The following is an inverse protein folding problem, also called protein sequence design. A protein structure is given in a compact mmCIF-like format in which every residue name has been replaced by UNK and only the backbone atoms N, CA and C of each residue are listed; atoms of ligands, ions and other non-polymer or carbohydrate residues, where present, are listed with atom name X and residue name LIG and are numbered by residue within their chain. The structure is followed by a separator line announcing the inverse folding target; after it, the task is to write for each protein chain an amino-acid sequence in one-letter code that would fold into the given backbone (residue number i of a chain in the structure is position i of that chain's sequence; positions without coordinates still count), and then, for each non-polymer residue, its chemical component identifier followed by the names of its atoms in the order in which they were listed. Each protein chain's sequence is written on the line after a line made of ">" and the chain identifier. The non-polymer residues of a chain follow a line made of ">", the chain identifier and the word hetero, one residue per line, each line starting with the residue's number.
data_IF_064751706201
#
_entry.id   IF_064751706201
#
_cell.length_a   1.000
_cell.length_b   1.000
_cell.length_c   1.000
_cell.angle_alpha   90.00
_cell.angle_beta   90.00
_cell.angle_gamma   90.00
#
_symmetry.space_group_name_H-M   'P 1'
#
loop_
_entity.id
_entity.type
_entity.pdbx_description
1 polymer ?
#
# COMPACT_ATOMS: atom_id res chain seq x y z
N UNK A 1 31.59 15.81 32.25
CA UNK A 1 30.65 15.92 31.94
C UNK A 1 30.39 14.55 31.05
N UNK A 2 30.22 13.47 31.04
CA UNK A 2 29.34 12.89 30.12
C UNK A 2 27.61 13.25 29.77
N UNK A 3 27.67 13.52 28.86
CA UNK A 3 26.11 13.76 27.78
C UNK A 3 25.53 12.00 27.87
N UNK A 4 24.15 12.08 28.15
CA UNK A 4 23.66 11.02 28.22
C UNK A 4 21.97 10.98 27.63
N UNK A 5 21.27 10.59 26.84
CA UNK A 5 20.29 10.85 26.15
C UNK A 5 18.80 9.80 26.37
N UNK A 6 18.50 10.43 27.86
CA UNK A 6 17.40 9.17 28.36
C UNK A 6 16.08 8.90 27.02
N UNK A 7 15.55 10.08 26.09
CA UNK A 7 14.61 10.49 25.65
C UNK A 7 14.75 11.08 24.52
N UNK A 8 15.16 10.17 23.08
CA UNK A 8 15.24 10.41 22.31
C UNK A 8 13.99 9.93 20.89
N UNK A 9 13.12 10.77 20.10
CA UNK A 9 11.90 9.70 19.58
C UNK A 9 12.88 9.49 17.72
N UNK A 10 14.10 9.76 17.82
CA UNK A 10 15.19 9.88 16.53
C UNK A 10 15.35 8.71 15.58
N UNK A 11 15.54 7.60 16.67
CA UNK A 11 15.85 6.63 16.92
C UNK A 11 14.72 5.69 15.78
N UNK A 12 13.15 6.01 16.31
CA UNK A 12 11.83 5.47 16.23
C UNK A 12 11.47 6.14 14.64
N UNK A 13 11.28 7.39 14.82
CA UNK A 13 11.13 8.00 13.22
C UNK A 13 11.95 7.46 12.01
N UNK A 14 13.36 7.24 12.30
CA UNK A 14 14.45 6.48 11.43
C UNK A 14 14.02 5.49 10.74
N UNK A 15 14.02 4.52 12.37
CA UNK A 15 13.67 2.83 11.54
C UNK A 15 12.50 3.04 10.96
N UNK A 16 11.35 3.80 11.35
CA UNK A 16 9.87 3.77 10.79
C UNK A 16 9.89 4.22 9.49
N UNK A 17 10.56 5.10 9.13
CA UNK A 17 11.16 5.81 7.74
C UNK A 17 11.84 4.20 6.61
N UNK A 18 12.51 4.01 7.46
CA UNK A 18 13.71 2.70 6.72
C UNK A 18 12.61 1.64 6.69
N UNK A 19 11.90 0.93 7.12
CA UNK A 19 10.72 0.14 7.38
C UNK A 19 10.37 0.47 5.99
N UNK A 20 9.83 1.38 5.97
CA UNK A 20 8.79 1.59 5.32
C UNK A 20 9.66 1.70 3.47
N UNK A 21 10.81 2.21 3.71
CA UNK A 21 11.47 1.94 2.05
C UNK A 21 11.87 0.86 1.73
N UNK A 22 12.22 -0.35 2.70
CA UNK A 22 12.33 -1.53 2.77
C UNK A 22 11.12 -2.05 2.35
N UNK A 23 9.74 -1.91 2.73
CA UNK A 23 8.45 -2.22 1.86
C UNK A 23 8.33 -1.50 0.64
N UNK A 24 8.88 -0.65 0.54
CA UNK A 24 8.89 -0.06 -1.22
C UNK A 24 9.28 -0.74 -2.19
N UNK A 25 10.81 -1.14 -1.73
CA UNK A 25 11.66 -2.54 -2.72
C UNK A 25 10.83 -3.40 -2.47
N UNK A 26 10.62 -3.98 -1.45
CA UNK A 26 10.01 -5.33 -1.54
C UNK A 26 8.60 -5.73 -2.32
N UNK A 27 7.91 -4.75 -2.13
CA UNK A 27 6.46 -4.23 -2.78
C UNK A 27 6.80 -4.40 -4.78
N UNK A 28 7.91 -3.59 -5.01
CA UNK A 28 8.21 -3.62 -6.61
C UNK A 28 8.82 -4.76 -6.62
N UNK A 29 9.86 -5.60 -6.10
CA UNK A 29 10.32 -6.87 -6.45
C UNK A 29 9.02 -7.73 -6.34
N UNK A 30 8.26 -8.02 -5.64
CA UNK A 30 6.96 -8.84 -5.48
C UNK A 30 6.12 -8.45 -6.94
N UNK A 31 6.03 -7.15 -6.89
CA UNK A 31 5.36 -6.82 -8.37
C UNK A 31 5.75 -7.35 -9.38
N UNK A 32 7.04 -6.99 -10.14
CA UNK A 32 8.06 -7.68 -10.89
C UNK A 32 8.12 -9.02 -10.78
N UNK A 33 7.93 -9.66 -9.98
CA UNK A 33 7.84 -11.65 -9.92
C UNK A 33 6.47 -11.98 -10.18
N UNK A 34 5.50 -11.45 -10.06
CA UNK A 34 3.96 -11.66 -10.48
C UNK A 34 3.58 -11.16 -11.76
N UNK A 35 3.89 -10.19 -12.19
CA UNK A 35 3.68 -9.92 -13.59
C UNK A 35 4.71 -10.60 -14.18
N UNK A 36 6.19 -10.82 -13.77
CA UNK A 36 7.03 -12.40 -14.79
C UNK A 36 6.65 -13.46 -14.88
N UNK A 37 5.38 -13.96 -13.98
CA UNK A 37 5.24 -15.02 -13.72
C UNK A 37 3.86 -15.34 -14.88
N UNK A 38 3.29 -14.09 -15.22
CA UNK A 38 2.26 -14.04 -15.92
C UNK A 38 2.10 -13.45 -17.13
N UNK A 39 3.23 -12.78 -17.30
CA UNK A 39 3.66 -12.54 -18.86
C UNK A 39 4.65 -12.61 -19.36
N UNK A 40 5.50 -13.68 -18.58
CA UNK A 40 7.10 -14.46 -18.77
C UNK A 40 7.61 -13.56 -19.86
N UNK A 41 8.14 -12.62 -19.84
CA UNK A 41 8.45 -11.28 -20.68
C UNK A 41 9.66 -10.20 -19.80
N UNK A 42 10.48 -10.66 -19.52
CA UNK A 42 11.57 -9.48 -18.94
C UNK A 42 11.44 -8.22 -19.46
N UNK A 43 10.50 -7.82 -20.76
CA UNK A 43 10.22 -6.51 -21.53
C UNK A 43 8.96 -5.76 -21.08
N UNK A 44 8.32 -6.63 -20.55
CA UNK A 44 6.78 -6.50 -20.42
C UNK A 44 7.13 -6.06 -19.12
N UNK A 45 7.74 -7.14 -18.02
CA UNK A 45 7.28 -6.58 -16.37
C UNK A 45 8.14 -5.19 -16.40
N UNK A 46 9.56 -4.85 -17.09
CA UNK A 46 10.08 -3.66 -16.95
C UNK A 46 9.37 -2.89 -16.99
N UNK A 47 7.89 -2.62 -17.39
CA UNK A 47 7.27 -2.09 -17.90
C UNK A 47 6.22 -0.77 -16.58
N UNK A 48 5.62 -1.93 -15.86
CA UNK A 48 4.96 -1.67 -14.53
C UNK A 48 6.45 -1.42 -13.93
N UNK A 49 7.51 -1.79 -13.32
CA UNK A 49 8.90 -1.48 -12.47
C UNK A 49 9.53 -0.25 -12.84
N UNK A 50 9.27 0.03 -14.05
CA UNK A 50 9.51 1.98 -14.38
C UNK A 50 9.00 2.76 -13.69
N UNK A 51 7.23 2.40 -14.22
CA UNK A 51 6.31 3.14 -14.46
C UNK A 51 6.20 3.31 -12.51
N UNK A 52 6.07 2.68 -11.45
CA UNK A 52 6.08 2.40 -10.31
C UNK A 52 7.46 3.59 -9.53
N UNK A 53 8.16 3.38 -9.69
CA UNK A 53 9.45 4.50 -9.03
C UNK A 53 9.12 6.12 -9.69
N UNK A 54 8.35 6.53 -10.89
CA UNK A 54 8.33 7.47 -11.49
C UNK A 54 6.95 8.34 -11.04
N UNK A 55 6.05 7.16 -10.77
CA UNK A 55 4.78 8.10 -10.29
C UNK A 55 4.95 8.14 -8.23
N UNK A 56 5.73 7.65 -7.51
CA UNK A 56 6.28 7.68 -6.41
C UNK A 56 7.03 9.03 -6.37
N UNK A 57 7.87 9.27 -6.85
CA UNK A 57 8.93 10.28 -6.85
C UNK A 57 8.12 11.39 -7.16
N UNK A 58 7.03 11.52 -8.37
CA UNK A 58 6.54 12.43 -8.36
C UNK A 58 5.08 12.82 -7.40
N UNK A 59 5.01 11.84 -6.79
CA UNK A 59 4.03 12.07 -5.36
C UNK A 59 4.82 12.53 -4.64
N UNK A 60 6.07 12.49 -3.80
CA UNK A 60 6.87 13.21 -3.15
C UNK A 60 7.19 15.18 -3.54
N UNK A 61 6.70 15.02 -5.25
CA UNK A 61 7.07 16.28 -5.79
C UNK A 61 5.70 17.13 -5.59
N UNK A 62 4.57 16.80 -5.75
CA UNK A 62 3.44 17.42 -5.00
C UNK A 62 2.83 17.38 -3.85
N UNK A 63 3.64 16.56 -2.54
CA UNK A 63 3.45 16.93 -1.48
C UNK A 63 4.19 17.78 -0.89
N UNK A 64 5.80 18.15 -1.39
CA UNK A 64 6.36 19.03 -1.08
C UNK A 64 5.61 20.09 -1.90
N UNK A 65 4.77 20.56 -2.77
CA UNK A 65 4.56 21.70 -2.94
C UNK A 65 3.06 21.52 -2.74
N UNK A 66 2.79 21.21 -1.73
CA UNK A 66 1.60 21.33 -0.91
C UNK A 66 1.87 21.44 0.76
N UNK A 67 3.18 21.15 0.89
CA UNK A 67 3.96 21.43 2.07
C UNK A 67 3.34 20.63 3.28
N UNK A 68 3.65 19.26 2.47
CA UNK A 68 3.58 18.06 3.28
C UNK A 68 5.04 17.77 3.12
N UNK A 69 5.10 17.02 4.87
CA UNK A 69 6.23 16.22 5.39
C UNK A 69 6.18 15.01 4.83
N UNK A 70 7.63 14.66 4.99
CA UNK A 70 7.59 12.63 4.72
C UNK A 70 7.80 12.67 6.17
N UNK A 71 6.49 11.74 6.83
CA UNK A 71 6.32 11.31 7.75
C UNK A 71 5.76 9.61 7.86
N UNK A 72 5.31 9.10 9.19
CA UNK A 72 4.57 7.51 9.01
C UNK A 72 3.38 7.84 8.85
N UNK A 73 2.59 8.63 8.90
CA UNK A 73 1.10 8.60 8.19
C UNK A 73 1.34 9.14 6.39
N UNK A 74 1.87 9.81 5.73
CA UNK A 74 2.33 9.87 4.35
C UNK A 74 3.07 9.03 3.94
N UNK A 75 3.94 8.05 4.55
CA UNK A 75 4.53 7.35 4.19
C UNK A 75 3.72 5.82 4.29
N UNK A 76 3.32 5.71 5.47
CA UNK A 76 2.27 4.84 4.61
C UNK A 76 0.83 4.72 3.87
N UNK A 77 0.29 6.32 3.76
CA UNK A 77 -0.52 6.61 2.47
C UNK A 77 0.59 6.12 1.04
N UNK A 78 1.84 6.45 0.96
CA UNK A 78 2.15 5.82 -0.29
C UNK A 78 2.29 4.40 -0.30
N UNK A 79 2.80 3.78 0.26
CA UNK A 79 2.79 1.56 0.71
C UNK A 79 1.02 1.87 0.08
N UNK A 80 0.29 2.32 0.85
CA UNK A 80 -1.59 1.94 0.46
C UNK A 80 -1.32 1.88 -1.13
N UNK A 81 -0.69 2.81 -1.51
CA UNK A 81 -1.25 3.28 -3.04
C UNK A 81 -0.62 2.41 -3.79
N UNK A 82 0.75 1.83 -3.93
CA UNK A 82 1.19 0.93 -4.65
C UNK A 82 0.39 -0.38 -5.11
N UNK A 83 -0.20 -0.54 -4.49
CA UNK A 83 -1.64 -1.42 -4.87
C UNK A 83 -2.78 -0.69 -5.96
N UNK A 84 -2.51 0.17 -6.42
CA UNK A 84 -3.34 1.23 -6.88
C UNK A 84 -2.66 1.84 -8.14
N UNK A 85 -1.32 1.81 -7.50
CA UNK A 85 -0.09 2.31 -8.77
C UNK A 85 0.03 1.37 -10.11
N UNK A 86 0.13 -0.30 -9.24
CA UNK A 86 0.85 -0.90 -9.97
C UNK A 86 -0.65 -1.54 -11.03
N UNK A 87 -1.96 -1.67 -10.29
CA UNK A 87 -2.49 -1.86 -11.67
C UNK A 87 -2.83 -0.95 -12.70
N UNK A 88 -2.69 0.31 -12.63
CA UNK A 88 -3.24 0.98 -14.00
C UNK A 88 -1.82 0.87 -14.76
N UNK A 89 -0.68 0.34 -14.70
CA UNK A 89 0.23 -0.59 -15.26
C UNK A 89 0.30 -1.41 -16.12
N UNK A 90 -0.37 -2.17 -14.91
CA UNK A 90 -0.65 -3.75 -15.44
C UNK A 90 -1.53 -4.00 -16.33
N UNK A 91 -2.80 -3.36 -16.06
CA UNK A 91 -3.84 -3.11 -17.24
C UNK A 91 -3.33 -2.85 -18.09
N UNK A 92 -2.80 -1.51 -18.69
CA UNK A 92 -2.14 -1.01 -19.53
C UNK A 92 -1.38 -1.93 -20.76
N UNK A 93 -0.57 -2.67 -19.96
CA UNK A 93 0.68 -3.88 -20.32
C UNK A 93 -0.16 -5.30 -20.98
N UNK A 94 -0.86 -5.75 -19.91
CA UNK A 94 -2.17 -6.24 -20.25
C UNK A 94 -2.94 -6.78 -21.43
N UNK A 95 -3.49 -5.49 -21.08
CA UNK A 95 -4.12 -5.29 -22.23
C UNK A 95 -3.78 -5.12 -23.77
N UNK A 96 -2.18 -4.66 -24.37
CA UNK A 96 -1.24 -4.65 -25.12
C UNK A 96 -1.42 -5.90 -25.49
N UNK A 97 -0.75 -6.45 -24.56
CA UNK A 97 -0.22 -7.96 -25.04
C UNK A 97 -1.37 -8.83 -25.46
N UNK A 98 -2.58 -8.83 -24.64
CA UNK A 98 -4.01 -9.69 -25.13
C UNK A 98 -4.16 -8.89 -26.84
N UNK A 99 -3.90 -7.58 -27.22
CA UNK A 99 -4.52 -7.28 -28.58
C UNK A 99 -3.05 -7.58 -29.49
N UNK A 100 -2.22 -8.01 -28.88
CA UNK A 100 -1.22 -8.25 -29.93
C UNK A 100 -1.70 -9.46 -30.48
N UNK A 101 -1.73 -10.44 -29.45
CA UNK A 101 -1.73 -11.54 -29.28
C UNK A 101 -3.61 -12.47 -30.37
N UNK A 102 -4.26 -11.53 -29.84
CA UNK A 102 -5.98 -11.94 -30.61
C UNK A 102 -5.83 -11.15 -32.13
N UNK A 103 -4.92 -10.15 -32.14
CA UNK A 103 -5.34 -9.10 -33.42
C UNK A 103 -4.17 -9.50 -34.46
N UNK A 104 -2.93 -10.24 -34.03
CA UNK A 104 -1.73 -10.32 -34.84
C UNK A 104 -1.43 -9.01 -35.04
N UNK A 105 -1.15 -7.88 -34.03
CA UNK A 105 -0.34 -6.57 -34.71
C UNK A 105 0.51 -6.14 -34.02
N UNK A 106 0.98 -5.12 -34.57
CA UNK A 106 2.39 -4.46 -34.40
C UNK A 106 2.69 -4.00 -33.35
N UNK A 107 3.37 -3.57 -32.03
CA UNK A 107 3.38 -3.30 -30.52
C UNK A 107 2.43 -1.94 -31.14
N UNK A 108 3.13 -0.97 -32.13
CA UNK A 108 2.78 0.00 -31.73
C UNK A 108 0.85 0.05 -31.89
N UNK A 109 0.72 -0.35 -33.13
CA UNK A 109 -0.65 -0.38 -33.27
C UNK A 109 -1.53 -1.65 -32.54
N UNK A 110 -1.43 -2.26 -31.62
CA UNK A 110 -1.50 -2.86 -30.32
C UNK A 110 -1.96 -1.79 -29.26
N UNK A 111 -0.62 -1.07 -29.36
CA UNK A 111 -0.68 -0.41 -28.23
C UNK A 111 -1.99 1.06 -28.69
N UNK A 112 -2.17 1.32 -30.18
CA UNK A 112 -3.37 2.41 -30.36
C UNK A 112 -4.21 2.21 -29.46
N UNK A 113 -4.50 1.11 -30.63
CA UNK A 113 -6.48 -0.28 -30.39
C UNK A 113 -6.28 -0.17 -28.51
N UNK A 114 -4.95 -0.87 -27.95
CA UNK A 114 -5.89 -1.05 -26.52
C UNK A 114 -5.88 0.46 -25.35
N UNK A 115 -5.24 1.63 -26.16
CA UNK A 115 -5.76 2.55 -25.39
C UNK A 115 -7.06 3.07 -25.86
N UNK A 116 -7.16 2.63 -27.01
CA UNK A 116 -8.87 3.15 -27.38
C UNK A 116 -10.07 2.78 -26.56
N UNK A 117 -9.78 1.50 -26.16
CA UNK A 117 -10.59 0.37 -25.40
C UNK A 117 -10.47 0.74 -24.03
N UNK A 118 -9.29 1.10 -23.46
CA UNK A 118 -9.31 1.38 -22.29
C UNK A 118 -9.09 2.64 -21.14
N UNK A 119 -8.65 4.05 -22.15
CA UNK A 119 -8.75 4.75 -21.73
C UNK A 119 -9.63 5.99 -20.78
N UNK A 120 -10.70 5.46 -21.63
CA UNK A 120 -11.88 5.68 -20.72
C UNK A 120 -12.26 5.12 -19.40
N UNK A 121 -11.72 3.72 -19.51
CA UNK A 121 -12.03 2.91 -17.99
C UNK A 121 -11.08 3.31 -17.06
N UNK A 122 -9.77 3.68 -17.41
CA UNK A 122 -8.92 4.21 -16.67
C UNK A 122 -9.14 5.41 -15.34
N UNK A 123 -9.64 6.83 -16.42
CA UNK A 123 -10.29 7.75 -16.22
C UNK A 123 -11.50 7.74 -15.39
N UNK A 124 -11.75 6.59 -15.73
CA UNK A 124 -12.96 6.56 -14.75
C UNK A 124 -12.83 6.02 -13.73
N UNK A 125 -12.48 4.84 -13.02
CA UNK A 125 -11.20 4.45 -11.93
C UNK A 125 -10.72 5.41 -11.46
N UNK A 126 -9.82 6.61 -11.67
CA UNK A 126 -9.62 7.62 -11.16
C UNK A 126 -10.31 8.59 -10.27
N UNK A 127 -10.76 8.92 -11.33
CA UNK A 127 -12.58 9.72 -10.65
C UNK A 127 -13.44 9.17 -9.60
N UNK A 128 -13.27 7.82 -9.57
CA UNK A 128 -14.24 6.99 -9.15
C UNK A 128 -13.43 6.89 -7.26
N UNK A 129 -12.43 6.75 -7.80
CA UNK A 129 -11.53 6.48 -6.41
C UNK A 129 -11.16 7.89 -5.61
N UNK A 130 -11.08 8.91 -6.89
CA UNK A 130 -11.15 10.14 -6.07
C UNK A 130 -12.23 11.07 -4.93
N UNK A 131 -13.40 10.02 -5.83
CA UNK A 131 -14.78 10.05 -5.25
C UNK A 131 -14.90 9.74 -3.72
N UNK A 132 -14.22 8.65 -3.33
CA UNK A 132 -13.65 8.25 -2.10
C UNK A 132 -12.98 8.47 -1.33
N UNK A 133 -11.57 9.25 -1.92
CA UNK A 133 -10.47 9.58 -0.93
C UNK A 133 -10.44 11.35 -0.68
N UNK A 134 -11.05 12.22 -1.43
CA UNK A 134 -11.47 13.44 -1.51
C UNK A 134 -11.96 13.71 -0.25
N UNK A 135 -13.04 13.21 0.07
CA UNK A 135 -14.18 13.71 0.73
C UNK A 135 -13.42 13.50 2.77
N UNK A 136 -12.37 12.47 2.73
CA UNK A 136 -11.59 12.23 3.85
C UNK A 136 -10.95 13.15 4.51
N UNK A 137 -10.51 14.20 3.24
CA UNK A 137 -9.68 15.44 3.30
C UNK A 137 -10.12 16.64 3.84
N UNK A 138 -11.99 16.65 4.16
CA UNK A 138 -12.79 18.12 4.35
C UNK A 138 -13.20 17.04 5.74
N UNK A 139 -12.91 16.29 6.74
CA UNK A 139 -12.79 16.09 8.13
C UNK A 139 -12.19 16.94 9.33
N UNK A 140 -13.03 17.60 9.82
CA UNK A 140 -12.40 18.80 11.37
C UNK A 140 -11.67 18.34 12.04
N UNK A 141 -11.18 18.85 12.82
CA UNK A 141 -10.26 18.09 14.33
C UNK A 141 -9.21 17.86 14.22
N UNK A 142 -8.51 17.25 14.92
CA UNK A 142 -7.25 16.23 14.97
C UNK A 142 -7.30 15.27 14.35
N UNK A 143 -8.62 14.51 14.45
CA UNK A 143 -8.89 12.99 13.66
C UNK A 143 -8.74 13.79 11.88
N UNK A 144 -9.45 15.20 11.57
CA UNK A 144 -9.25 15.33 9.57
C UNK A 144 -7.89 15.64 9.56
N UNK A 145 -7.45 15.95 10.18
CA UNK A 145 -5.68 16.08 9.86
C UNK A 145 -4.91 15.21 10.01
N UNK A 146 -5.14 13.77 10.13
CA UNK A 146 -4.34 12.83 9.94
C UNK A 146 -4.79 11.96 8.55
N UNK A 147 -6.38 11.91 8.53
CA UNK A 147 -6.89 11.51 7.19
C UNK A 147 -6.79 12.68 6.22
N UNK A 148 -6.34 13.93 5.83
CA UNK A 148 -6.21 14.80 4.69
C UNK A 148 -4.59 14.33 4.37
N UNK A 149 -3.85 13.62 5.46
CA UNK A 149 -2.21 13.36 4.94
C UNK A 149 -2.69 11.81 4.12
N UNK A 150 -3.60 11.03 4.67
CA UNK A 150 -3.51 9.78 3.66
C UNK A 150 -4.44 9.90 2.33
N UNK A 151 -5.57 10.95 2.32
CA UNK A 151 -6.17 11.59 1.17
C UNK A 151 -5.25 12.36 0.07
N UNK A 152 -4.89 12.81 0.67
CA UNK A 152 -4.13 13.80 -0.81
C UNK A 152 -2.69 12.85 -0.99
N UNK A 153 -1.72 12.20 -0.21
CA UNK A 153 -1.24 11.40 -0.46
C UNK A 153 -1.48 10.40 -1.95
N UNK A 154 -2.77 9.50 -1.69
CA UNK A 154 -3.40 8.79 -2.40
C UNK A 154 -4.24 9.44 -3.80
N UNK A 155 -4.84 10.28 -3.66
CA UNK A 155 -4.88 11.17 -4.27
C UNK A 155 -4.56 12.11 -5.30
N UNK A 156 -3.20 12.41 -4.76
CA UNK A 156 -1.60 12.78 -5.53
C UNK A 156 -1.54 11.41 -6.43
N UNK A 157 -1.19 10.28 -5.82
CA UNK A 157 -0.81 9.17 -6.04
C UNK A 157 -1.17 8.56 -7.28
N UNK A 158 -3.02 8.60 -7.69
CA UNK A 158 -3.69 8.29 -8.41
C UNK A 158 -3.52 8.79 -9.70
N UNK A 159 -3.86 10.11 -9.26
CA UNK A 159 -3.45 11.21 -10.50
C UNK A 159 -2.83 11.05 -11.04
N UNK A 160 -1.70 11.36 -10.82
CA UNK A 160 -0.21 10.45 -11.26
C UNK A 160 0.09 9.60 -12.09
N UNK A 161 -0.59 8.25 -11.42
CA UNK A 161 -0.59 7.12 -11.92
C UNK A 161 -1.57 6.74 -13.49
N UNK A 162 -2.52 7.60 -13.21
CA UNK A 162 -3.35 7.77 -14.73
C UNK A 162 -2.24 8.30 -15.84
N UNK A 163 -2.18 10.15 -15.43
CA UNK A 163 -0.93 10.53 -16.20
C UNK A 163 -0.37 9.58 -16.69
N UNK A 164 0.82 8.80 -15.58
CA UNK A 164 2.44 8.20 -16.56
C UNK A 164 1.19 6.69 -17.35
N UNK A 165 0.23 6.87 -16.92
CA UNK A 165 -0.75 5.05 -17.76
C UNK A 165 -0.78 5.76 -18.99
N UNK A 166 -1.31 6.88 -19.46
CA UNK A 166 -1.70 7.52 -20.70
C UNK A 166 -0.85 8.02 -21.35
N UNK A 167 0.61 8.41 -20.75
CA UNK A 167 1.61 9.11 -21.39
C UNK A 167 3.11 8.39 -21.40
N UNK A 168 3.31 7.76 -20.44
CA UNK A 168 4.58 7.10 -20.54
C UNK A 168 4.28 5.35 -20.88
N UNK A 169 3.55 5.17 -20.38
CA UNK A 169 3.19 3.46 -20.05
C UNK A 169 3.42 3.08 -21.90
N UNK A 170 1.76 3.76 -22.45
CA UNK A 170 2.22 3.36 -23.53
C UNK A 170 2.94 3.30 -24.54
N UNK A 171 4.01 4.41 -24.56
CA UNK A 171 4.88 5.01 -25.40
C UNK A 171 6.23 3.74 -24.73
N UNK A 172 6.26 3.14 -23.57
CA UNK A 172 7.28 1.45 -23.10
C UNK A 172 6.65 1.14 -23.93
N UNK A 173 5.27 0.33 -23.65
CA UNK A 173 4.76 -0.78 -24.04
C UNK A 173 5.17 -0.70 -26.04
N UNK A 174 4.77 0.46 -26.99
CA UNK A 174 5.24 0.53 -28.53
C UNK A 174 6.44 0.52 -28.54
N UNK A 175 7.51 0.28 -27.24
CA UNK A 175 9.26 0.24 -27.89
C UNK A 175 9.61 -0.79 -27.06
N UNK A 176 8.98 -0.98 -25.70
CA UNK A 176 9.82 -1.96 -25.07
C UNK A 176 9.42 -3.82 -25.86
N UNK A 177 7.90 -3.36 -25.72
CA UNK A 177 7.31 -5.50 -26.15
C UNK A 177 7.94 -5.81 -27.45
N UNK A 178 8.34 -6.97 -27.83
CA UNK A 178 8.35 -7.24 -28.86
C UNK A 178 6.96 -8.24 -29.52
N UNK A 179 6.87 -7.80 -30.74
CA UNK A 179 5.26 -8.78 -31.42
C UNK A 179 5.52 -10.35 -31.11
N UNK A 180 4.34 -10.35 -30.49
CA UNK A 180 4.44 -12.01 -29.84
C UNK A 180 3.45 -12.25 -31.18
N UNK A 181 4.43 -13.44 -31.97
CA UNK A 181 4.57 -14.72 -32.76
C UNK A 181 2.89 -15.03 -32.25
N UNK A 182 1.95 -15.36 -32.69
CA UNK A 182 0.72 -16.89 -32.37
C UNK A 182 1.08 -17.73 -31.84
N UNK A 183 2.57 -18.20 -32.51
CA UNK A 183 2.81 -19.54 -32.36
C UNK A 183 3.67 -19.65 -30.82
N UNK A 184 4.55 -18.52 -30.34
CA UNK A 184 4.48 -18.30 -28.76
C UNK A 184 4.17 -19.00 -27.77
N UNK A 185 2.46 -18.88 -27.38
CA UNK A 185 2.29 -19.32 -26.12
C UNK A 185 2.02 -20.90 -26.65
N UNK A 186 1.65 -21.34 -27.52
CA UNK A 186 1.58 -22.73 -27.82
C UNK A 186 2.62 -23.84 -27.42
N UNK A 187 4.26 -23.28 -27.61
CA UNK A 187 5.62 -24.05 -27.27
C UNK A 187 6.24 -23.47 -26.24
N UNK A 188 5.78 -23.39 -24.81
CA UNK A 188 6.96 -23.15 -24.13
C UNK A 188 6.34 -24.62 -22.85
N UNK A 189 7.44 -25.06 -23.43
CA UNK A 189 7.79 -26.38 -22.45
C UNK A 189 8.10 -25.89 -20.95
N UNK A 190 8.00 -26.81 -19.81
CA UNK A 190 8.15 -27.19 -18.45
C UNK A 190 7.10 -25.97 -17.73
N UNK A 191 7.94 -25.61 -16.63
CA UNK A 191 7.22 -24.72 -15.78
C UNK A 191 5.96 -23.83 -15.85
N UNK A 192 6.23 -22.92 -17.18
CA UNK A 192 5.90 -21.87 -17.58
C UNK A 192 4.39 -22.67 -18.63
N UNK A 193 4.94 -23.63 -19.24
CA UNK A 193 3.65 -24.19 -20.20
C UNK A 193 2.57 -25.13 -19.10
N UNK A 194 3.45 -25.73 -17.87
CA UNK A 194 2.08 -25.99 -16.91
C UNK A 194 1.27 -24.73 -16.29
N UNK A 195 1.64 -23.70 -15.73
CA UNK A 195 0.89 -22.66 -15.70
C UNK A 195 -0.01 -22.17 -16.15
N UNK A 196 0.51 -22.24 -17.40
CA UNK A 196 -0.21 -21.15 -18.91
C UNK A 196 -1.24 -22.80 -19.00
N UNK A 197 -1.36 -23.61 -19.08
CA UNK A 197 -2.10 -24.54 -19.45
C UNK A 197 -3.17 -24.85 -17.61
N UNK A 198 -2.80 -24.64 -16.82
CA UNK A 198 -3.42 -24.75 -15.43
C UNK A 198 -4.40 -23.55 -15.47
N UNK A 199 -3.75 -22.47 -15.70
CA UNK A 199 -4.65 -20.92 -15.62
C UNK A 199 -5.72 -20.97 -16.54
N UNK A 200 -5.69 -21.57 -17.91
CA UNK A 200 -6.51 -21.62 -19.14
C UNK A 200 -7.62 -22.23 -18.45
N UNK A 201 -7.43 -23.76 -18.00
CA UNK A 201 -8.44 -24.49 -17.26
C UNK A 201 -9.23 -23.72 -16.12
N UNK A 202 -8.40 -23.38 -15.26
CA UNK A 202 -8.99 -22.63 -14.22
C UNK A 202 -10.03 -20.97 -15.05
N UNK A 203 -9.49 -20.63 -15.89
CA UNK A 203 -10.39 -19.77 -16.53
C UNK A 203 -11.91 -19.58 -16.93
N UNK A 204 -11.52 -21.46 -17.79
CA UNK A 204 -12.81 -22.12 -18.42
C UNK A 204 -13.50 -22.57 -17.41
N UNK A 205 -12.72 -22.88 -16.25
CA UNK A 205 -13.68 -23.24 -14.97
C UNK A 205 -14.67 -22.21 -14.51
N UNK A 206 -14.24 -20.91 -13.91
CA UNK A 206 -14.55 -19.46 -13.84
C UNK A 206 -15.63 -19.35 -14.65
N UNK A 207 -15.38 -19.10 -15.86
CA UNK A 207 -16.53 -19.03 -16.88
C UNK A 207 -17.69 -19.18 -16.81
N UNK A 208 -17.59 -20.99 -16.83
CA UNK A 208 -18.57 -21.82 -16.73
C UNK A 208 -19.05 -21.84 -15.48
N UNK A 209 -18.68 -21.26 -14.45
CA UNK A 209 -19.37 -21.47 -12.67
C UNK A 209 -20.05 -19.78 -13.27
N UNK A 210 -19.60 -18.89 -13.06
CA UNK A 210 -20.49 -17.57 -13.74
C UNK A 210 -21.60 -17.69 -14.09
N UNK A 211 -21.52 -18.40 -15.68
CA UNK A 211 -22.56 -18.60 -16.55
C UNK A 211 -23.59 -19.31 -15.69
N UNK A 212 -23.00 -20.54 -14.87
CA UNK A 212 -24.03 -21.36 -13.79
C UNK A 212 -24.77 -19.85 -13.01
N UNK A 213 -24.31 -19.38 -12.45
CA UNK A 213 -24.63 -17.90 -11.26
C UNK A 213 -25.57 -17.59 -12.03
N UNK A 214 -25.57 -16.80 -12.95
CA UNK A 214 -26.11 -15.56 -13.94
C UNK A 214 -28.03 -16.47 -14.51
N UNK A 215 -27.58 -17.90 -14.25
CA UNK A 215 -28.86 -17.94 -14.97
C UNK A 215 -29.82 -18.71 -13.42
N UNK A 216 -29.35 -18.21 -11.99
CA UNK A 216 -29.15 -18.72 -11.09
C UNK A 216 -29.36 -17.47 -10.48
N UNK A 217 -29.77 -16.19 -10.21
CA UNK A 217 -29.54 -15.14 -10.05
C UNK A 217 -30.04 -14.82 -8.25
N UNK A 218 -31.67 -15.15 -8.08
CA UNK A 218 -32.12 -15.36 -7.11
C UNK A 218 -31.48 -16.02 -5.67
N UNK A 219 -30.69 -16.97 -5.64
CA UNK A 219 -30.02 -17.71 -4.68
C UNK A 219 -28.47 -17.07 -4.02
N UNK A 220 -27.57 -16.21 -5.24
CA UNK A 220 -26.59 -15.70 -5.12
C UNK A 220 -27.07 -14.23 -4.57
N UNK A 221 -28.40 -13.57 -4.74
CA UNK A 221 -28.95 -12.75 -4.17
C UNK A 221 -29.20 -12.60 -2.19
N UNK A 222 -29.78 -14.13 -2.47
CA UNK A 222 -29.88 -14.52 -0.77
C UNK A 222 -28.03 -14.37 -0.37
N UNK A 223 -27.34 -15.13 -0.90
CA UNK A 223 -26.12 -15.12 -0.39
C UNK A 223 -25.51 -13.80 -0.01
N UNK A 224 -25.65 -12.68 -1.46
CA UNK A 224 -25.12 -11.43 -1.15
C UNK A 224 -25.99 -10.31 0.01
N UNK A 225 -27.18 -10.69 0.75
CA UNK A 225 -28.14 -10.26 1.54
C UNK A 225 -27.55 -10.52 2.83
N UNK A 226 -26.94 -12.19 2.72
CA UNK A 226 -26.12 -12.37 3.55
C UNK A 226 -24.99 -12.08 4.42
N UNK A 227 -24.10 -12.04 3.19
CA UNK A 227 -22.68 -10.87 3.14
C UNK A 227 -23.16 -9.57 3.81
N UNK A 228 -24.09 -8.88 3.47
CA UNK A 228 -24.29 -7.43 4.16
C UNK A 228 -24.94 -7.47 5.08
N UNK A 229 -25.74 -8.49 6.25
CA UNK A 229 -26.45 -8.60 7.15
C UNK A 229 -25.26 -8.83 8.20
N UNK A 230 -24.14 -9.82 7.66
CA UNK A 230 -23.06 -9.98 7.86
C UNK A 230 -21.50 -9.39 8.49
N UNK A 231 -21.41 -8.84 7.40
CA UNK A 231 -20.83 -7.23 7.33
C UNK A 231 -21.64 -6.44 8.20
N UNK A 232 -22.63 -6.14 8.61
CA UNK A 232 -23.37 -5.09 9.72
C UNK A 232 -23.09 -5.39 10.62
N UNK A 233 -23.36 -6.69 10.99
CA UNK A 233 -22.99 -7.28 12.29
C UNK A 233 -21.88 -7.23 12.89
N UNK A 234 -20.73 -7.50 12.06
CA UNK A 234 -19.59 -7.50 12.55
C UNK A 234 -19.03 -5.78 12.23
N UNK A 235 -19.12 -5.43 11.84
CA UNK A 235 -19.16 -3.67 12.03
C UNK A 235 -19.58 -2.77 13.09
N UNK A 236 -20.79 -3.18 13.30
CA UNK A 236 -21.39 -2.63 14.99
C UNK A 236 -20.93 -3.54 16.17
N UNK A 237 -19.81 -4.65 16.03
CA UNK A 237 -19.27 -5.30 17.09
C UNK A 237 -17.86 -4.78 17.26
N UNK A 238 -17.49 -4.19 16.07
CA UNK A 238 -15.82 -4.15 16.04
C UNK A 238 -15.51 -3.13 16.74
N UNK A 239 -14.48 -2.90 17.96
CA UNK A 239 -14.19 -2.03 19.12
C UNK A 239 -13.50 -1.06 17.67
N UNK A 240 -13.84 0.56 17.88
CA UNK A 240 -12.94 1.23 17.86
C UNK A 240 -11.76 1.64 18.45
N UNK A 241 -10.69 1.96 17.56
CA UNK A 241 -9.66 2.70 18.32
C UNK A 241 -9.01 3.59 17.05
N UNK A 242 -8.23 5.02 17.39
CA UNK A 242 -7.92 5.76 16.96
C UNK A 242 -6.53 5.56 15.71
N UNK A 243 -5.11 5.10 16.68
CA UNK A 243 -3.90 4.79 16.11
C UNK A 243 -3.55 3.55 17.72
N UNK A 244 -3.18 2.91 16.78
CA UNK A 244 -2.10 1.24 18.04
C UNK A 244 -1.23 2.32 18.37
N UNK A 245 -1.19 1.74 19.78
CA UNK A 245 0.14 1.98 20.74
C UNK A 245 1.26 0.93 19.89
N UNK A 246 2.39 1.88 19.97
CA UNK A 246 3.29 1.16 19.19
C UNK A 246 4.58 1.21 20.32
N UNK A 247 5.40 -0.02 20.42
CA UNK A 247 6.64 0.39 21.62
C UNK A 247 7.73 1.04 20.95
N UNK A 248 7.78 2.39 21.25
CA UNK A 248 8.82 3.39 20.77
C UNK A 248 9.77 3.74 21.39
N UNK A 249 9.93 2.20 22.37
CA UNK A 249 11.40 2.03 23.02
C UNK A 249 11.27 3.08 24.53
N UNK A 250 11.00 3.48 24.49
CA UNK A 250 10.73 4.41 26.03
C UNK A 250 8.82 4.39 26.71
N UNK A 251 8.93 4.11 28.31
CA UNK A 251 7.42 3.92 28.49
C UNK A 251 7.98 5.43 29.81
N UNK A 252 6.81 6.00 30.37
CA UNK A 252 6.84 6.65 31.67
C UNK A 252 5.94 6.17 32.78
N UNK A 253 6.40 6.49 33.97
CA UNK A 253 5.92 5.68 35.04
C UNK A 253 5.84 7.18 36.14
N UNK A 254 4.44 7.28 36.09
CA UNK A 254 3.73 8.23 37.03
C UNK A 254 4.17 8.06 38.59
N UNK A 255 4.56 8.64 39.34
CA UNK A 255 4.69 8.22 41.26
C UNK A 255 3.90 9.46 41.83
N UNK A 256 2.53 8.92 42.42
CA UNK A 256 1.99 10.45 42.95
C UNK A 256 1.38 9.97 44.51
N UNK A 257 2.78 10.84 45.41
CA UNK A 257 2.23 10.32 47.00
C UNK A 257 1.08 11.36 47.29
N UNK A 258 0.59 10.60 48.40
CA UNK A 258 -0.09 11.45 49.46
C UNK A 258 0.14 13.27 49.44
N UNK A 259 -0.99 13.91 49.23
CA UNK A 259 -1.17 15.52 49.78
C UNK A 259 -0.34 15.76 51.00
N UNK A 260 0.83 16.50 51.16
CA UNK A 260 1.68 16.53 51.68
C UNK A 260 2.80 16.07 52.38
N UNK A 261 3.10 14.70 51.41
CA UNK A 261 4.31 14.17 51.34
C UNK A 261 5.76 15.10 51.04
N UNK A 262 6.59 14.74 51.74
CA UNK A 262 7.68 15.63 51.36
C UNK A 262 8.35 14.82 50.25
N UNK A 263 9.81 15.99 49.70
CA UNK A 263 10.62 15.36 48.87
C UNK A 263 11.26 14.28 48.78
N UNK A 264 11.76 14.36 50.35
CA UNK A 264 12.24 12.90 50.44
C UNK A 264 11.59 11.50 50.46
N UNK A 265 10.63 11.64 51.08
CA UNK A 265 9.56 10.79 50.65
C UNK A 265 9.50 10.18 49.31
N UNK A 266 9.25 11.37 48.69
CA UNK A 266 8.78 11.27 47.06
C UNK A 266 10.25 10.15 46.25
N UNK A 267 11.76 10.34 46.96
CA UNK A 267 12.86 10.27 46.42
C UNK A 267 12.89 8.34 46.99
N UNK A 268 12.58 8.49 48.25
CA UNK A 268 12.60 6.93 48.40
C UNK A 268 11.68 6.27 47.37
N UNK A 269 10.33 6.18 46.90
CA UNK A 269 9.38 5.75 45.93
C UNK A 269 10.16 5.87 44.64
N UNK A 270 10.88 7.05 44.33
CA UNK A 270 11.55 7.03 42.82
C UNK A 270 12.86 6.26 42.91
N UNK A 271 13.42 5.86 44.41
CA UNK A 271 14.70 4.99 44.05
C UNK A 271 14.23 3.56 43.90
N UNK A 272 13.08 3.04 44.27
CA UNK A 272 12.53 2.00 44.71
C UNK A 272 12.11 1.34 43.36
N UNK A 273 11.54 2.37 42.33
CA UNK A 273 11.24 1.77 41.25
C UNK A 273 12.21 2.06 40.34
N UNK A 274 12.69 2.83 40.86
CA UNK A 274 14.63 2.76 39.75
C UNK A 274 15.27 1.55 39.92
N UNK A 275 15.34 1.19 41.40
CA UNK A 275 16.05 -0.19 41.42
C UNK A 275 15.42 -1.85 40.93
N UNK A 276 14.00 -1.19 40.74
CA UNK A 276 13.42 -2.48 40.38
C UNK A 276 13.73 -3.07 38.42
N UNK A 277 13.67 -1.32 37.97
CA UNK A 277 14.15 -1.19 36.97
C UNK A 277 15.14 -1.83 36.55
N UNK A 278 16.27 -1.31 37.06
CA UNK A 278 17.65 -1.61 36.87
C UNK A 278 18.49 -3.18 37.15
N UNK A 279 17.16 -3.65 37.85
CA UNK A 279 17.79 -5.13 38.57
C UNK A 279 17.00 -6.12 37.54
N UNK A 280 15.55 -5.96 37.98
CA UNK A 280 14.77 -6.94 37.65
C UNK A 280 14.19 -7.39 36.35
N UNK A 281 14.12 -5.98 35.57
CA UNK A 281 13.97 -5.32 34.42
C UNK A 281 15.38 -5.22 33.26
N UNK A 282 16.46 -5.67 34.02
CA UNK A 282 18.17 -5.13 33.04
C UNK A 282 17.92 -6.00 31.59
N UNK A 283 17.26 -6.84 31.18
CA UNK A 283 16.78 -7.85 29.56
C UNK A 283 16.50 -6.17 28.96
N UNK A 284 15.25 -5.30 29.40
CA UNK A 284 14.52 -4.69 28.70
C UNK A 284 14.94 -3.10 28.50
N UNK A 285 15.35 -2.96 30.11
CA UNK A 285 15.78 -1.37 30.47
C UNK A 285 17.57 -0.82 30.33
N UNK A 286 17.51 0.09 29.54
CA UNK A 286 18.67 0.19 29.57
C UNK A 286 19.41 1.70 30.27
N UNK A 287 18.03 2.57 30.53
CA UNK A 287 18.59 3.57 31.33
C UNK A 287 17.14 4.03 32.07
N UNK A 288 16.48 4.80 33.20
CA UNK A 288 15.70 4.85 33.52
C UNK A 288 16.31 7.14 34.19
N UNK A 289 15.77 7.39 33.90
CA UNK A 289 15.24 9.46 34.14
C UNK A 289 14.26 9.84 34.79
N UNK A 290 14.67 10.01 36.49
CA UNK A 290 13.52 10.41 36.89
C UNK A 290 13.76 12.03 37.59
N UNK A 291 12.18 12.52 36.88
CA UNK A 291 12.02 13.85 37.62
C UNK A 291 11.47 14.16 38.41
N UNK A 292 11.30 15.29 38.88
CA UNK A 292 10.79 15.67 40.55
C UNK A 292 9.96 16.80 39.67
N UNK A 293 8.42 17.07 39.71
CA UNK A 293 7.78 18.35 40.06
C UNK A 293 8.21 18.92 41.41
N UNK A 294 8.69 20.06 41.44
CA UNK A 294 8.61 20.79 42.62
C UNK A 294 7.60 21.53 42.78
#
# INVERSE_FOLDING_TARGET
>A
MKVVYPYDTTPFVKISIHEVVKTLFEAIILVFLVMYLFLQNIRATLIPTIAVPVVLLGTFAVLAAFGYSINTLTMFGMVLAIGLLVDDAIVVVENVERVMMEDNLSPREATEKSMSQIQGALVGIAMVLSAVFIPMAFFGGSTGAIYRQFSITIVSAMALSVLVALILTPALCATLLKPVSAEHHEKKSGFFGWFNTRFDHSVNHYTNSVSGIVRNTGRYLIIYLLIVVGMAVLFLRLPTSFLPEEDQGVFLTMIQLPSGATQERTQKVLDQVTHYYLNNEKANVESVFTVKRL
#
